data_IF_682783729705
#
_entry.id   IF_682783729705
#
_cell.length_a   1.000
_cell.length_b   1.000
_cell.length_c   1.000
_cell.angle_alpha   90.00
_cell.angle_beta   90.00
_cell.angle_gamma   90.00
#
_symmetry.space_group_name_H-M   'P 1'
#
loop_
_entity.id
_entity.type
_entity.pdbx_description
1 polymer ?
#
# COMPACT_ATOMS: atom_id res chain seq x y z
N UNK A 1 -17.64 7.43 7.37
CA UNK A 1 -17.46 6.13 8.60
C UNK A 1 -16.45 6.40 8.78
N UNK A 2 -15.87 6.97 10.01
CA UNK A 2 -14.26 6.71 10.24
C UNK A 2 -13.57 5.62 10.61
N UNK A 3 -12.30 5.38 9.11
CA UNK A 3 -11.89 4.47 9.47
C UNK A 3 -10.92 4.21 10.54
N UNK A 4 -10.78 2.81 10.31
CA UNK A 4 -9.85 2.13 11.64
C UNK A 4 -8.69 2.88 11.68
N UNK A 5 -7.68 2.75 12.79
CA UNK A 5 -6.52 3.20 13.28
C UNK A 5 -5.87 1.88 11.99
N UNK A 6 -5.87 0.53 11.56
CA UNK A 6 -4.78 -0.05 11.13
C UNK A 6 -5.11 0.49 9.31
N UNK A 7 -6.36 1.13 9.13
CA UNK A 7 -6.78 1.12 7.63
C UNK A 7 -5.82 2.43 7.54
N UNK A 8 -5.57 4.16 8.53
CA UNK A 8 -5.20 4.84 7.91
C UNK A 8 -3.85 4.85 8.20
N UNK A 9 -3.04 4.05 9.30
CA UNK A 9 -1.46 3.69 9.20
C UNK A 9 -1.33 2.77 7.57
N UNK A 10 -1.97 2.19 6.92
CA UNK A 10 -1.89 1.97 5.81
C UNK A 10 -1.97 2.61 4.73
N UNK A 11 -2.86 3.34 5.24
CA UNK A 11 -2.88 4.61 3.83
C UNK A 11 -2.13 5.10 3.92
N UNK A 12 -1.23 5.96 4.95
CA UNK A 12 0.04 6.46 5.75
C UNK A 12 0.95 6.45 5.02
N UNK A 13 1.65 5.06 5.09
CA UNK A 13 2.69 4.35 4.11
C UNK A 13 2.50 4.33 3.05
N UNK A 14 1.10 4.15 2.39
CA UNK A 14 1.07 4.07 0.81
C UNK A 14 1.46 5.34 0.32
N UNK A 15 0.43 6.57 1.21
CA UNK A 15 0.51 8.22 0.32
C UNK A 15 2.19 8.51 0.30
N UNK A 16 2.80 7.74 1.40
CA UNK A 16 3.97 8.53 2.09
C UNK A 16 4.97 7.69 0.85
N UNK A 17 5.15 6.51 0.20
CA UNK A 17 5.52 5.95 -0.74
C UNK A 17 5.41 6.61 -1.99
N UNK A 18 4.24 7.14 -2.56
CA UNK A 18 3.62 8.26 -3.62
C UNK A 18 4.56 9.02 -3.71
N UNK A 19 4.80 9.77 -2.92
CA UNK A 19 5.05 11.07 -1.97
C UNK A 19 6.92 11.01 -2.38
N UNK A 20 6.91 9.86 -2.15
CA UNK A 20 8.72 9.58 -2.18
C UNK A 20 9.09 9.12 -3.55
N UNK A 21 10.03 9.15 -4.03
CA UNK A 21 10.50 7.81 -5.21
C UNK A 21 10.39 6.96 -4.63
N UNK A 22 9.34 6.01 -5.36
CA UNK A 22 9.99 4.47 -4.96
C UNK A 22 11.08 3.81 -5.53
N UNK A 23 11.81 2.91 -4.30
CA UNK A 23 12.81 2.07 -4.80
C UNK A 23 11.91 0.68 -4.70
N UNK A 24 12.28 0.56 -6.00
CA UNK A 24 11.73 -0.76 -6.42
C UNK A 24 13.08 -2.10 -6.57
N UNK A 25 13.00 -2.92 -5.51
CA UNK A 25 13.21 -4.17 -5.10
C UNK A 25 12.77 -5.45 -5.89
N UNK A 26 13.34 -6.05 -7.28
CA UNK A 26 12.81 -7.14 -8.13
C UNK A 26 13.24 -8.31 -8.30
N UNK A 27 14.42 -8.16 -6.93
CA UNK A 27 15.68 -9.36 -7.52
C UNK A 27 16.47 -9.32 -7.63
N UNK A 28 17.83 -9.99 -7.67
CA UNK A 28 19.18 -10.09 -7.61
C UNK A 28 19.50 -9.01 -9.42
N UNK A 29 19.72 -7.90 -8.93
CA UNK A 29 21.30 -6.79 -8.83
C UNK A 29 20.63 -6.39 -10.78
N UNK A 30 20.12 -6.85 -11.58
CA UNK A 30 20.65 -5.89 -12.88
C UNK A 30 18.96 -5.33 -12.97
N UNK A 31 18.07 -5.99 -12.53
CA UNK A 31 16.55 -6.04 -13.23
C UNK A 31 15.58 -4.69 -12.15
N UNK A 32 16.71 -4.27 -11.12
CA UNK A 32 16.25 -3.79 -10.00
C UNK A 32 17.07 -2.00 -10.54
N UNK A 33 18.10 -2.16 -10.71
CA UNK A 33 18.82 -0.87 -11.76
C UNK A 33 17.70 -0.10 -13.29
N UNK A 34 17.15 -1.07 -13.62
CA UNK A 34 16.69 -0.96 -14.77
C UNK A 34 15.21 -0.42 -14.15
N UNK A 35 14.63 -1.10 -13.23
CA UNK A 35 13.18 -0.47 -12.84
C UNK A 35 13.67 0.53 -12.28
N UNK A 36 14.05 0.88 -11.60
CA UNK A 36 14.51 2.64 -11.15
C UNK A 36 14.57 3.65 -11.92
N UNK A 37 15.49 3.19 -12.98
CA UNK A 37 16.06 3.85 -13.90
C UNK A 37 14.23 4.06 -14.59
N UNK A 38 14.19 3.24 -15.31
CA UNK A 38 12.21 3.99 -15.65
C UNK A 38 11.67 4.17 -15.07
N UNK A 39 11.24 4.39 -14.00
CA UNK A 39 10.85 4.60 -13.18
C UNK A 39 11.11 6.47 -12.59
N UNK A 40 11.93 6.60 -12.66
CA UNK A 40 12.77 7.76 -12.85
C UNK A 40 12.03 8.50 -13.70
N UNK A 41 11.91 7.92 -15.07
CA UNK A 41 11.98 8.46 -16.18
C UNK A 41 10.37 8.24 -16.82
N UNK A 42 9.78 7.71 -16.09
CA UNK A 42 7.76 8.11 -16.41
C UNK A 42 7.44 8.64 -15.02
N UNK A 43 7.96 8.61 -13.78
CA UNK A 43 7.37 9.32 -12.42
C UNK A 43 6.48 10.28 -12.83
N UNK A 44 5.31 10.20 -12.55
CA UNK A 44 4.59 11.61 -12.58
C UNK A 44 4.60 11.85 -11.36
N UNK A 45 4.63 13.26 -11.13
CA UNK A 45 4.79 14.40 -10.28
C UNK A 45 3.10 14.74 -9.42
N UNK A 46 3.20 14.21 -8.17
CA UNK A 46 1.82 14.30 -7.60
C UNK A 46 2.09 15.82 -6.70
N UNK A 47 0.81 16.09 -6.90
CA UNK A 47 0.35 17.54 -5.67
C UNK A 47 0.11 17.15 -4.52
N UNK A 48 0.66 18.27 -3.64
CA UNK A 48 0.58 17.78 -1.73
C UNK A 48 -1.11 17.28 -1.63
N UNK A 49 -2.09 17.96 -2.67
CA UNK A 49 -3.11 17.82 -2.50
C UNK A 49 -4.07 16.57 -3.00
N UNK A 50 -3.30 15.98 -3.90
CA UNK A 50 -3.85 14.33 -4.62
C UNK A 50 -3.11 13.61 -3.51
N UNK A 51 -2.07 13.53 -2.93
CA UNK A 51 -1.29 12.42 -2.14
C UNK A 51 -2.16 12.98 -1.06
N UNK A 52 -2.75 13.55 -0.58
CA UNK A 52 -3.91 14.15 0.97
C UNK A 52 -5.23 13.50 -0.10
N UNK A 53 -5.21 13.54 -1.02
CA UNK A 53 -6.69 13.06 -1.34
C UNK A 53 -6.80 11.03 -1.50
N UNK A 54 -6.04 11.11 -2.04
CA UNK A 54 -5.24 9.76 -2.09
C UNK A 54 -5.15 9.26 -0.44
N UNK A 55 -4.66 9.42 -0.12
CA UNK A 55 -4.60 8.89 1.94
C UNK A 55 -5.82 9.10 2.59
N UNK A 56 -6.91 9.85 2.33
CA UNK A 56 -7.79 10.17 2.57
C UNK A 56 -9.02 8.74 2.18
N UNK A 57 -8.68 8.54 0.62
CA UNK A 57 -9.63 7.95 -0.27
C UNK A 57 -9.02 6.30 0.45
N UNK A 58 -8.02 6.61 0.52
CA UNK A 58 -7.38 5.07 0.76
C UNK A 58 -8.19 4.14 1.94
N UNK A 59 -8.09 5.07 3.46
CA UNK A 59 -8.01 4.69 4.24
C UNK A 59 -9.52 4.12 4.63
N UNK A 60 -10.27 5.06 3.67
CA UNK A 60 -11.94 4.49 3.85
C UNK A 60 -11.56 3.44 2.48
N UNK A 61 -10.98 3.23 1.36
CA UNK A 61 -11.41 2.11 0.94
C UNK A 61 -10.86 0.66 1.46
N UNK A 62 -9.61 0.92 2.03
CA UNK A 62 -8.68 -0.30 3.30
C UNK A 62 -10.06 -0.80 3.86
N UNK A 63 -10.33 0.71 4.32
CA UNK A 63 -11.33 0.16 5.58
C UNK A 63 -12.70 -0.41 5.17
N UNK A 64 -13.63 -0.78 3.98
CA UNK A 64 -14.51 -1.55 3.43
C UNK A 64 -13.60 -2.72 3.27
N UNK A 65 -12.87 -2.48 2.41
CA UNK A 65 -11.97 -3.94 2.26
C UNK A 65 -11.76 -5.16 3.14
N UNK A 66 -11.41 -4.51 4.13
CA UNK A 66 -10.99 -5.81 5.41
C UNK A 66 -11.91 -6.10 5.97
N UNK A 67 -13.23 -5.10 6.23
CA UNK A 67 -14.58 -5.66 6.61
C UNK A 67 -15.18 -7.02 5.72
N UNK A 68 -14.91 -6.79 4.55
CA UNK A 68 -15.65 -8.17 3.33
C UNK A 68 -15.23 -8.94 3.80
N UNK A 69 -13.72 -9.83 4.27
CA UNK A 69 -13.20 -10.90 4.91
C UNK A 69 -13.35 -11.11 6.30
N UNK A 70 -14.05 -10.73 6.95
CA UNK A 70 -14.31 -11.22 8.38
C UNK A 70 -13.31 -10.14 9.43
N UNK A 71 -13.57 -8.75 10.24
CA UNK A 71 -12.70 -8.47 11.04
C UNK A 71 -12.88 -9.02 12.42
N UNK A 72 -12.24 -10.35 12.65
CA UNK A 72 -12.25 -10.71 13.96
C UNK A 72 -10.76 -10.40 14.75
N UNK A 73 -10.75 -9.54 15.96
CA UNK A 73 -10.31 -8.72 16.80
C UNK A 73 -9.52 -9.75 17.99
N UNK A 74 -10.08 -11.15 18.36
CA UNK A 74 -9.64 -12.46 18.70
C UNK A 74 -9.08 -13.39 17.98
N UNK A 75 -9.33 -13.39 16.54
CA UNK A 75 -8.49 -14.01 15.68
C UNK A 75 -7.86 -13.61 14.74
N UNK A 76 -7.12 -12.46 15.16
CA UNK A 76 -6.63 -11.56 14.08
C UNK A 76 -5.75 -12.11 12.67
N UNK A 77 -5.72 -13.34 12.70
CA UNK A 77 -5.17 -13.94 11.71
C UNK A 77 -6.01 -14.80 10.76
N UNK A 78 -6.91 -14.87 11.13
CA UNK A 78 -8.49 -15.36 10.49
C UNK A 78 -8.92 -14.21 9.17
N UNK A 79 -8.71 -14.61 7.94
CA UNK A 79 -9.32 -13.80 6.97
C UNK A 79 -7.50 -12.90 6.23
N UNK A 80 -6.63 -13.14 7.04
CA UNK A 80 -5.05 -12.43 6.60
C UNK A 80 -4.69 -12.06 5.27
N UNK A 81 -4.63 -13.48 4.82
CA UNK A 81 -4.05 -13.68 3.22
C UNK A 81 -5.79 -12.56 2.71
N UNK A 82 -6.76 -12.82 2.30
CA UNK A 82 -7.62 -11.81 1.66
C UNK A 82 -8.11 -10.35 1.95
N UNK A 83 -7.38 -10.21 3.35
CA UNK A 83 -7.25 -8.46 3.39
C UNK A 83 -5.89 -7.92 2.99
N UNK A 84 -4.92 -8.40 2.21
CA UNK A 84 -3.65 -8.03 1.92
C UNK A 84 -3.93 -7.15 0.56
N UNK A 85 -2.86 -6.20 0.52
CA UNK A 85 -2.96 -5.44 -0.47
C UNK A 85 -1.82 -5.31 -0.67
N UNK A 86 -1.80 -5.40 -2.42
CA UNK A 86 -0.32 -5.90 -2.37
C UNK A 86 -0.18 -5.08 -4.15
N UNK A 87 1.41 -4.86 -4.37
CA UNK A 87 1.56 -4.41 -5.77
C UNK A 87 2.79 -5.45 -6.26
N UNK A 88 2.54 -6.33 -7.25
CA UNK A 88 2.86 -7.40 -7.84
C UNK A 88 2.93 -7.11 -9.86
N UNK A 89 3.87 -6.32 -10.17
CA UNK A 89 3.55 -5.69 -11.33
C UNK A 89 2.29 -5.26 -11.83
N UNK A 90 1.22 -4.24 -10.97
CA UNK A 90 0.26 -3.24 -11.04
C UNK A 90 0.09 -3.18 -10.15
N UNK A 91 -0.74 -2.32 -9.33
CA UNK A 91 -1.82 -1.88 -8.57
C UNK A 91 -3.07 -2.75 -8.04
N UNK A 92 -2.76 -3.02 -6.72
CA UNK A 92 -4.17 -3.94 -6.01
C UNK A 92 -5.52 -2.77 -6.24
N UNK A 93 -6.35 -3.37 -6.71
CA UNK A 93 -7.65 -2.32 -7.05
C UNK A 93 -7.73 -1.58 -5.59
N UNK A 94 -7.54 -2.09 -4.66
CA UNK A 94 -8.00 -0.88 -3.48
C UNK A 94 -7.43 0.38 -3.81
N UNK A 95 -6.32 -0.03 -4.36
CA UNK A 95 -5.18 1.52 -4.54
C UNK A 95 -5.52 1.97 -5.88
N UNK A 96 -5.99 0.89 -6.78
CA UNK A 96 -6.44 2.45 -8.10
C UNK A 96 -7.65 2.79 -7.81
N UNK A 97 -8.59 2.05 -7.26
CA UNK A 97 -10.29 3.15 -6.64
C UNK A 97 -9.49 4.35 -5.71
N UNK A 98 -8.79 4.33 -5.10
CA UNK A 98 -8.59 5.13 -4.22
C UNK A 98 -7.11 6.69 -4.82
N UNK A 99 -6.97 5.95 -5.79
CA UNK A 99 -6.26 7.08 -6.42
C UNK A 99 -7.29 7.72 -8.04
N UNK A 100 -8.34 7.01 -8.14
CA UNK A 100 -8.98 7.67 -9.38
C UNK A 100 -9.85 8.33 -8.47
N UNK A 101 -10.23 8.24 -7.57
CA UNK A 101 -11.11 8.92 -6.25
C UNK A 101 -9.94 10.35 -6.30
N UNK A 102 -9.00 10.45 -6.28
CA UNK A 102 -7.77 11.63 -5.80
C UNK A 102 -7.75 12.23 -6.86
N UNK A 103 -8.58 11.93 -8.29
CA UNK A 103 -8.18 12.58 -9.30
C UNK A 103 -7.31 11.86 -10.70
N UNK A 104 -6.13 11.01 -10.07
CA UNK A 104 -5.33 10.41 -10.57
C UNK A 104 -5.37 8.96 -11.10
N UNK A 105 -4.92 8.18 -11.89
CA UNK A 105 -4.72 6.80 -11.94
C UNK A 105 -3.27 6.42 -11.89
N UNK A 106 -2.97 5.58 -11.10
CA UNK A 106 -1.62 4.55 -10.53
C UNK A 106 -0.75 3.90 -11.76
N UNK A 107 0.10 4.16 -11.92
CA UNK A 107 1.04 3.27 -13.11
C UNK A 107 1.71 2.20 -12.39
N UNK A 108 2.07 1.10 -13.53
CA UNK A 108 3.08 0.30 -12.90
C UNK A 108 3.67 0.61 -11.91
N UNK A 109 4.82 1.20 -12.30
CA UNK A 109 5.63 1.89 -11.30
C UNK A 109 5.76 3.34 -10.44
N UNK A 110 4.85 3.62 -10.03
CA UNK A 110 4.37 4.77 -9.17
C UNK A 110 4.17 4.35 -7.72
N UNK A 111 4.34 3.07 -7.66
CA UNK A 111 4.04 2.37 -6.26
C UNK A 111 5.65 1.25 -6.10
N UNK A 112 6.12 1.21 -4.89
CA UNK A 112 7.63 0.18 -5.00
C UNK A 112 6.38 -1.25 -5.42
N UNK A 113 7.34 -2.01 -6.19
CA UNK A 113 6.67 -3.03 -6.81
C UNK A 113 7.59 -4.69 -5.58
N UNK A 114 6.53 -5.29 -5.89
CA UNK A 114 7.15 -6.67 -5.38
C UNK A 114 6.45 -6.34 -3.89
N UNK A 115 5.52 -5.61 -3.73
CA UNK A 115 5.32 -5.20 -2.15
C UNK A 115 3.66 -5.88 -1.64
N UNK A 116 3.78 -6.75 -0.17
CA UNK A 116 2.57 -6.60 0.33
C UNK A 116 2.58 -6.32 1.72
N UNK A 117 1.28 -6.16 1.57
CA UNK A 117 0.58 -4.95 3.27
C UNK A 117 -0.15 -6.16 3.56
N UNK A 118 -0.24 -6.62 4.71
CA UNK A 118 -1.33 -7.22 6.03
C UNK A 118 -1.75 -6.04 6.80
N UNK A 119 -3.28 -6.32 6.90
CA UNK A 119 -4.02 -5.48 7.60
C UNK A 119 -4.46 -6.12 8.15
N UNK A 120 -4.59 -6.47 9.25
CA UNK A 120 -5.04 -7.25 10.46
C UNK A 120 -5.39 -6.74 11.96
N UNK A 121 -6.44 -7.02 12.60
CA UNK A 121 -6.69 -6.27 13.90
C UNK A 121 -5.61 -6.51 14.68
N UNK A 122 -5.13 -5.16 15.19
CA UNK A 122 -4.24 -4.14 16.63
C UNK A 122 -2.76 -4.58 15.55
N UNK A 123 -2.75 -4.50 14.17
CA UNK A 123 -1.42 -4.98 13.49
C UNK A 123 -1.42 -4.31 12.13
N UNK A 124 -0.48 -3.49 11.85
CA UNK A 124 -0.21 -3.81 10.13
C UNK A 124 1.25 -4.20 10.15
N UNK A 125 1.27 -4.77 8.73
CA UNK A 125 2.98 -4.99 8.46
C UNK A 125 3.02 -5.24 6.96
N UNK A 126 4.28 -5.03 6.56
CA UNK A 126 4.29 -4.53 5.38
C UNK A 126 5.69 -5.17 4.98
N UNK A 127 5.84 -6.10 3.33
CA UNK A 127 7.01 -6.68 2.80
C UNK A 127 7.42 -5.40 1.65
N UNK A 128 8.10 -4.63 1.60
CA UNK A 128 8.68 -3.98 0.34
C UNK A 128 9.80 -4.78 0.04
N UNK A 129 9.64 -5.70 -1.35
CA UNK A 129 10.33 -5.66 -2.43
C UNK A 129 10.31 -7.23 -2.54
N UNK A 130 11.15 -7.87 -3.60
CA UNK A 130 10.95 -9.33 -3.62
C UNK A 130 11.71 -10.19 -2.32
N UNK A 131 10.72 -11.18 -2.08
CA UNK A 131 11.83 -11.82 -0.84
C UNK A 131 12.12 -10.90 0.22
N UNK A 132 11.53 -9.76 0.54
CA UNK A 132 11.43 -8.61 2.00
C UNK A 132 11.02 -9.51 3.04
N UNK A 133 11.47 -9.40 4.32
CA UNK A 133 11.18 -9.89 5.18
C UNK A 133 9.76 -8.84 6.44
N UNK A 134 8.80 -9.34 5.88
CA UNK A 134 7.76 -8.48 6.61
C UNK A 134 8.01 -7.63 7.77
N UNK A 135 8.24 -6.28 8.10
CA UNK A 135 8.42 -5.36 9.12
C UNK A 135 6.91 -4.40 9.53
N UNK A 136 6.84 -4.89 10.64
CA UNK A 136 5.78 -3.95 11.56
C UNK A 136 5.75 -2.36 11.69
N UNK A 137 4.89 -1.57 10.34
CA UNK A 137 4.96 -0.52 10.38
C UNK A 137 4.09 -0.01 11.70
N UNK A 138 2.84 -0.40 12.30
CA UNK A 138 2.08 -0.11 12.74
C UNK A 138 1.39 -1.28 14.00
N UNK A 139 1.25 -0.86 15.83
CA UNK A 139 0.49 -1.83 16.26
C UNK A 139 -0.56 -0.99 17.38
N UNK A 140 -1.60 -1.72 17.45
CA UNK A 140 -2.52 -0.75 18.81
C UNK A 140 -1.85 -0.67 19.82
N UNK A 141 -1.92 0.15 20.72
CA UNK A 141 -1.18 0.09 22.24
C UNK A 141 -2.25 -1.16 23.10
N UNK A 142 -1.67 -1.66 23.76
CA UNK A 142 -2.27 -2.89 24.75
C UNK A 142 -2.92 -2.63 25.59
#
# INVERSE_FOLDING_TARGET
MTPRPEAVAAADWWAAKLAEQPRHDVGAAQPNALANAVSALVRRQRTQAQIEAFREALAEEINRHVERYGWRPDEPDFGSYMRTIAVDYGPDPVLADAAEKAGFELQMLDLPVKTVMWINPGVVKVAEGYGARPVVIWRADR
#
